data_IF_090171277093
#
_entry.id   IF_090171277093
#
_cell.length_a   1.000
_cell.length_b   1.000
_cell.length_c   1.000
_cell.angle_alpha   90.00
_cell.angle_beta   90.00
_cell.angle_gamma   90.00
#
_symmetry.space_group_name_H-M   'P 1'
#
loop_
_entity.id
_entity.type
_entity.pdbx_description
1 polymer ?
#
# COMPACT_ATOMS: atom_id res chain seq x y z
N UNK A 1 -43.90 -43.16 21.63
CA UNK A 1 -43.09 -44.46 22.05
C UNK A 1 -41.88 -43.56 21.88
N UNK A 2 -41.06 -43.35 22.85
CA UNK A 2 -39.80 -43.50 23.58
C UNK A 2 -38.63 -44.37 23.08
N UNK A 3 -37.74 -43.65 22.97
CA UNK A 3 -36.20 -44.06 23.23
C UNK A 3 -35.28 -42.81 22.90
N UNK A 4 -35.03 -42.17 24.15
CA UNK A 4 -33.37 -42.17 24.89
C UNK A 4 -32.15 -41.77 24.03
N UNK A 5 -31.66 -40.38 24.73
CA UNK A 5 -30.55 -39.80 25.02
C UNK A 5 -29.10 -41.27 24.92
N UNK A 6 -27.96 -40.46 24.40
CA UNK A 6 -26.74 -40.94 25.06
C UNK A 6 -26.06 -39.93 24.74
N UNK A 7 -25.94 -39.14 25.65
CA UNK A 7 -24.39 -38.50 25.88
C UNK A 7 -23.32 -39.09 26.11
N UNK A 8 -22.20 -38.84 25.41
CA UNK A 8 -20.67 -39.23 25.31
C UNK A 8 -20.41 -38.04 25.72
N UNK A 9 -19.63 -37.68 27.05
CA UNK A 9 -18.83 -36.83 27.68
C UNK A 9 -17.23 -37.45 27.24
N UNK A 10 -15.98 -36.44 26.71
CA UNK A 10 -14.94 -37.02 26.61
C UNK A 10 -14.51 -35.81 27.20
N UNK A 11 -13.74 -36.49 28.73
CA UNK A 11 -12.89 -35.74 29.35
C UNK A 11 -11.45 -35.88 28.82
N UNK A 12 -10.89 -35.03 28.73
CA UNK A 12 -9.39 -34.82 28.16
C UNK A 12 -8.93 -34.40 29.58
N UNK A 13 -7.78 -35.09 30.21
CA UNK A 13 -6.68 -34.85 31.27
C UNK A 13 -5.38 -34.17 30.66
N UNK A 14 -6.07 -32.62 31.39
CA UNK A 14 -4.70 -32.43 31.31
C UNK A 14 -3.24 -32.66 32.08
N UNK A 15 -2.26 -33.39 31.70
CA UNK A 15 -0.89 -33.63 32.58
C UNK A 15 -0.04 -31.87 32.09
N UNK A 16 -0.19 -31.35 33.87
CA UNK A 16 1.04 -30.48 34.15
C UNK A 16 2.14 -31.18 34.05
N UNK A 17 3.30 -31.24 33.13
CA UNK A 17 4.56 -31.41 33.44
C UNK A 17 5.43 -30.23 33.83
N UNK A 18 5.86 -30.09 35.14
CA UNK A 18 6.46 -29.66 35.67
C UNK A 18 8.04 -29.76 35.66
N UNK A 19 9.28 -28.67 34.73
CA UNK A 19 10.20 -29.50 34.69
C UNK A 19 11.75 -28.15 35.20
N UNK A 20 11.46 -27.90 36.60
CA UNK A 20 12.54 -27.06 36.73
C UNK A 20 14.12 -27.37 36.20
N UNK A 21 14.88 -26.83 35.75
CA UNK A 21 15.77 -27.45 35.36
C UNK A 21 17.26 -26.23 35.25
N UNK A 22 17.55 -25.95 36.17
CA UNK A 22 19.15 -25.12 36.52
C UNK A 22 20.17 -26.13 36.06
N UNK A 23 20.53 -25.69 34.41
CA UNK A 23 21.86 -26.24 34.51
C UNK A 23 22.51 -25.20 33.49
N UNK A 24 23.88 -24.81 34.36
CA UNK A 24 24.73 -23.78 33.87
C UNK A 24 25.27 -24.47 32.59
N UNK A 25 25.46 -24.87 31.63
CA UNK A 25 26.38 -25.26 30.48
C UNK A 25 26.92 -23.95 29.50
N UNK A 26 28.47 -23.14 29.91
CA UNK A 26 29.00 -22.54 28.78
C UNK A 26 29.62 -23.76 27.72
N UNK A 27 29.44 -22.82 26.96
CA UNK A 27 30.10 -23.26 25.32
C UNK A 27 28.78 -23.47 24.11
N UNK A 28 29.42 -22.59 23.34
CA UNK A 28 28.62 -22.62 22.05
C UNK A 28 28.26 -21.12 21.28
N UNK A 29 28.62 -20.47 20.64
CA UNK A 29 27.77 -19.46 20.25
C UNK A 29 26.77 -19.67 18.88
N UNK A 30 25.26 -20.06 19.31
CA UNK A 30 24.50 -19.43 18.15
C UNK A 30 23.47 -18.39 18.76
N UNK A 31 23.81 -17.84 18.34
CA UNK A 31 22.91 -16.05 19.10
C UNK A 31 20.98 -16.69 18.80
N UNK A 32 20.82 -16.66 19.55
CA UNK A 32 19.25 -17.26 19.96
C UNK A 32 18.35 -15.77 18.42
N UNK A 33 18.14 -16.09 17.31
CA UNK A 33 17.45 -15.43 16.72
C UNK A 33 16.53 -14.58 17.18
N UNK A 34 16.37 -13.32 16.82
CA UNK A 34 15.31 -12.32 17.60
C UNK A 34 14.03 -12.30 16.68
N UNK A 35 13.28 -12.81 17.16
CA UNK A 35 11.95 -12.74 16.30
C UNK A 35 11.01 -10.93 16.55
N UNK A 36 10.86 -10.55 15.33
CA UNK A 36 10.18 -9.15 14.98
C UNK A 36 9.23 -9.11 14.62
N UNK A 37 8.47 -8.87 15.62
CA UNK A 37 7.02 -8.72 14.65
C UNK A 37 6.82 -7.51 13.70
N UNK A 38 6.17 -7.69 12.41
CA UNK A 38 5.57 -6.66 11.61
C UNK A 38 4.50 -6.63 11.59
N UNK A 39 3.69 -5.67 11.96
CA UNK A 39 1.91 -4.78 12.23
C UNK A 39 1.62 -4.26 10.88
N UNK A 40 0.73 -5.25 10.10
CA UNK A 40 0.62 -4.18 8.39
C UNK A 40 -1.12 -3.97 9.12
N UNK A 41 -1.61 -3.00 9.18
CA UNK A 41 -2.62 -2.16 9.96
C UNK A 41 -3.59 -2.57 8.98
N UNK A 42 -3.67 -3.32 7.99
CA UNK A 42 -4.65 -3.43 6.97
C UNK A 42 -5.56 -5.10 7.03
N UNK A 43 -6.47 -5.25 6.09
CA UNK A 43 -6.84 -6.86 6.29
C UNK A 43 -6.13 -7.70 5.72
N UNK A 44 -5.86 -9.02 5.93
CA UNK A 44 -4.73 -10.26 5.95
C UNK A 44 -5.16 -10.59 4.32
N UNK A 45 -5.89 -10.18 3.84
CA UNK A 45 -6.13 -10.44 2.27
C UNK A 45 -5.66 -9.38 1.40
N UNK A 46 -5.19 -8.36 2.38
CA UNK A 46 -4.76 -6.92 1.43
C UNK A 46 -3.29 -6.77 0.76
N UNK A 47 -3.09 -6.71 -0.06
CA UNK A 47 -1.61 -6.38 -0.91
C UNK A 47 -0.73 -6.43 0.49
N UNK A 48 -0.32 -5.53 0.73
CA UNK A 48 0.70 -4.93 2.22
C UNK A 48 0.52 -6.03 3.11
N UNK A 49 -0.25 -6.86 3.13
CA UNK A 49 -0.60 -8.39 4.09
C UNK A 49 0.55 -9.55 3.50
N UNK A 50 -0.03 -9.63 2.45
CA UNK A 50 0.48 -10.57 1.34
C UNK A 50 2.22 -10.59 1.01
N UNK A 51 2.68 -9.15 0.96
CA UNK A 51 3.78 -8.71 0.81
C UNK A 51 4.55 -9.02 2.14
N UNK A 52 3.95 -8.35 3.24
CA UNK A 52 4.64 -8.99 4.57
C UNK A 52 4.71 -10.53 4.75
N UNK A 53 3.64 -11.20 4.94
CA UNK A 53 4.01 -12.46 4.74
C UNK A 53 4.83 -13.01 3.63
N UNK A 54 5.29 -12.76 2.96
CA UNK A 54 6.36 -13.20 1.75
C UNK A 54 7.49 -12.73 2.04
N UNK A 55 7.70 -11.48 2.73
CA UNK A 55 9.36 -11.06 2.94
C UNK A 55 8.98 -11.48 4.63
N UNK A 56 8.21 -11.78 5.57
CA UNK A 56 8.50 -13.04 6.57
C UNK A 56 9.14 -14.20 6.18
N UNK A 57 8.31 -15.07 5.34
CA UNK A 57 8.73 -16.26 5.30
C UNK A 57 10.29 -16.85 4.20
N UNK A 58 10.54 -15.24 3.86
CA UNK A 58 12.14 -15.37 3.04
C UNK A 58 13.01 -14.64 4.15
N UNK A 59 12.84 -14.25 5.56
CA UNK A 59 13.43 -13.35 6.22
C UNK A 59 15.12 -14.85 6.68
N UNK A 60 13.94 -15.81 6.86
CA UNK A 60 15.04 -16.79 7.41
C UNK A 60 16.11 -17.26 6.63
N UNK A 61 15.63 -16.79 4.78
CA UNK A 61 17.04 -17.70 4.20
C UNK A 61 17.98 -16.80 4.45
N UNK A 62 18.00 -15.10 4.78
CA UNK A 62 18.83 -14.15 4.69
C UNK A 62 19.51 -13.40 6.01
N UNK A 63 18.70 -14.09 7.12
CA UNK A 63 19.23 -13.90 8.41
C UNK A 63 19.42 -15.33 9.22
N UNK A 64 20.25 -15.41 10.24
CA UNK A 64 20.68 -15.93 11.32
C UNK A 64 20.27 -15.45 12.81
N UNK A 65 20.00 -14.18 12.36
CA UNK A 65 19.83 -13.09 13.78
C UNK A 65 18.25 -12.94 13.71
N UNK A 66 17.83 -12.54 12.69
CA UNK A 66 16.56 -11.55 12.84
C UNK A 66 15.39 -12.62 12.07
N UNK A 67 15.08 -12.82 12.57
CA UNK A 67 13.53 -13.34 11.84
C UNK A 67 11.65 -12.87 12.02
N UNK A 68 11.50 -11.98 10.95
CA UNK A 68 10.43 -11.39 10.79
C UNK A 68 9.01 -12.44 11.10
N UNK A 69 8.16 -12.19 11.77
CA UNK A 69 6.67 -12.54 11.67
C UNK A 69 5.40 -11.43 11.37
N UNK A 70 5.00 -11.65 10.33
CA UNK A 70 4.27 -10.77 9.73
C UNK A 70 3.04 -10.90 11.00
N UNK A 71 1.96 -10.10 10.90
CA UNK A 71 0.53 -9.86 11.67
C UNK A 71 0.21 -8.88 10.67
N UNK A 72 -1.33 -8.78 10.29
CA UNK A 72 -2.41 -8.79 9.89
C UNK A 72 -3.56 -8.14 10.91
N UNK A 73 -3.46 -6.79 11.29
CA UNK A 73 -4.61 -6.23 12.32
C UNK A 73 -5.32 -5.14 11.57
N UNK A 74 -6.50 -5.29 10.82
CA UNK A 74 -7.43 -4.40 10.38
C UNK A 74 -7.44 -2.78 11.05
N UNK A 75 -6.99 -1.57 10.75
CA UNK A 75 -7.89 -0.79 11.39
C UNK A 75 -7.26 0.64 11.38
N UNK A 76 -6.00 0.66 9.66
CA UNK A 76 -5.69 1.93 9.09
C UNK A 76 -5.07 2.37 10.19
N UNK A 77 -5.07 3.82 10.30
CA UNK A 77 -4.59 4.41 11.42
C UNK A 77 -4.84 4.52 12.63
N UNK A 78 -5.79 3.96 12.95
CA UNK A 78 -6.17 3.12 14.80
C UNK A 78 -5.37 1.89 15.16
N UNK A 79 -4.56 1.16 14.01
CA UNK A 79 -4.04 0.06 14.37
C UNK A 79 -2.31 0.75 14.60
N UNK A 80 -2.14 2.15 14.02
CA UNK A 80 -0.97 2.38 13.64
C UNK A 80 -0.92 3.18 15.32
N UNK A 81 -1.77 4.13 15.70
CA UNK A 81 -2.11 4.41 17.04
C UNK A 81 -1.67 4.06 18.01
N UNK A 82 -2.53 2.43 17.57
CA UNK A 82 -2.32 1.57 18.97
C UNK A 82 -0.67 0.87 18.97
N UNK A 83 -0.28 1.17 17.78
CA UNK A 83 1.04 0.32 17.67
C UNK A 83 1.95 1.14 18.57
N UNK A 84 2.03 2.85 18.27
CA UNK A 84 2.59 3.96 18.46
C UNK A 84 2.81 4.21 19.64
N UNK A 85 2.09 3.74 20.94
CA UNK A 85 1.36 3.64 21.72
C UNK A 85 1.72 2.64 23.19
N UNK A 86 2.09 1.41 22.14
CA UNK A 86 2.63 0.20 22.93
C UNK A 86 3.75 -0.26 22.88
N UNK A 87 4.59 0.38 21.71
CA UNK A 87 5.94 0.02 21.32
C UNK A 87 7.18 1.25 21.60
N UNK A 88 7.90 0.46 22.40
CA UNK A 88 8.83 1.50 22.73
C UNK A 88 10.34 1.25 21.64
N UNK A 89 11.20 2.02 22.03
CA UNK A 89 12.40 2.35 21.29
C UNK A 89 13.21 0.86 21.41
N UNK A 90 13.75 0.27 20.13
CA UNK A 90 14.43 -1.19 20.13
C UNK A 90 13.52 -2.03 20.87
N UNK A 91 12.24 -2.28 20.86
CA UNK A 91 11.25 -3.48 20.97
C UNK A 91 11.95 -4.13 19.55
N UNK A 92 11.65 -5.23 19.52
CA UNK A 92 11.26 -5.94 18.17
C UNK A 92 10.15 -5.92 17.61
N UNK A 93 9.73 -5.01 17.23
CA UNK A 93 8.16 -4.70 16.70
C UNK A 93 8.44 -3.71 15.23
N UNK A 94 8.29 -3.73 14.02
CA UNK A 94 8.00 -3.17 13.12
C UNK A 94 6.73 -2.60 12.71
N UNK A 95 6.17 -1.53 11.94
CA UNK A 95 4.78 -1.37 11.64
C UNK A 95 4.93 -0.89 9.82
N UNK A 96 4.01 -1.63 9.28
CA UNK A 96 3.63 -0.47 7.97
C UNK A 96 2.91 0.75 8.30
N UNK A 97 3.29 1.49 7.30
CA UNK A 97 2.96 2.89 7.29
C UNK A 97 2.89 3.51 5.88
N UNK A 98 1.25 3.21 5.33
CA UNK A 98 1.42 3.23 4.02
C UNK A 98 1.48 5.09 3.83
N UNK A 99 2.10 5.75 2.51
CA UNK A 99 2.17 7.17 2.24
C UNK A 99 0.90 7.63 2.36
N UNK A 100 -0.11 7.28 2.43
CA UNK A 100 -1.86 8.05 2.72
C UNK A 100 -1.79 8.02 4.16
N UNK A 101 -1.23 7.46 5.04
CA UNK A 101 -1.58 8.20 6.33
C UNK A 101 -0.64 9.62 6.29
N UNK A 102 0.87 9.33 5.79
CA UNK A 102 1.86 10.27 6.46
C UNK A 102 1.57 11.39 5.71
N UNK A 103 0.53 11.56 4.38
CA UNK A 103 0.48 12.51 3.33
C UNK A 103 -0.86 13.17 3.33
N UNK A 104 -1.91 11.97 3.10
CA UNK A 104 -3.31 12.50 2.91
C UNK A 104 -3.79 13.05 4.23
N UNK A 105 -3.73 11.69 4.95
CA UNK A 105 -5.16 11.95 5.99
C UNK A 105 -4.00 12.94 7.23
N UNK A 106 -2.99 12.72 7.43
CA UNK A 106 -2.57 14.24 8.15
C UNK A 106 -2.61 15.55 7.60
N UNK A 107 -3.18 15.71 6.51
CA UNK A 107 -3.98 17.06 6.25
C UNK A 107 -5.30 17.17 5.91
N UNK A 108 -6.21 15.89 5.62
CA UNK A 108 -7.47 15.51 5.44
C UNK A 108 -8.56 15.68 6.77
N UNK A 109 -7.55 14.40 7.44
CA UNK A 109 -8.53 14.21 9.14
C UNK A 109 -7.36 13.90 9.77
N UNK A 110 -6.94 14.74 10.26
CA UNK A 110 -5.62 14.75 11.36
C UNK A 110 -6.02 14.46 12.78
N UNK A 111 -7.07 14.62 12.96
CA UNK A 111 -7.98 13.94 14.34
C UNK A 111 -7.65 12.17 14.39
N UNK A 112 -7.60 11.53 12.92
CA UNK A 112 -7.83 10.77 13.27
C UNK A 112 -6.26 9.50 13.54
N UNK A 113 -5.06 10.68 13.39
CA UNK A 113 -3.88 10.75 14.02
C UNK A 113 -3.03 10.68 15.20
N UNK A 114 -2.71 9.97 15.74
CA UNK A 114 -1.89 10.61 17.08
C UNK A 114 -0.46 10.35 16.89
N UNK A 115 0.06 10.05 16.13
CA UNK A 115 1.40 9.92 15.65
C UNK A 115 1.89 10.84 14.93
N UNK A 116 2.84 11.37 14.53
CA UNK A 116 3.76 11.90 13.34
C UNK A 116 4.37 11.46 12.66
N UNK A 117 5.16 11.56 11.48
CA UNK A 117 6.28 10.87 10.94
C UNK A 117 7.71 11.19 12.01
N UNK A 118 7.74 12.24 12.44
CA UNK A 118 8.39 11.95 13.80
C UNK A 118 8.65 10.86 15.17
N UNK A 119 7.58 10.30 15.18
CA UNK A 119 7.95 8.83 15.77
C UNK A 119 7.82 7.76 15.43
N UNK A 120 8.46 7.24 14.53
CA UNK A 120 9.48 6.45 13.41
C UNK A 120 10.37 6.71 13.06
N UNK A 121 11.36 5.42 12.65
CA UNK A 121 12.53 5.78 12.05
C UNK A 121 12.74 4.52 10.75
N UNK A 122 12.82 5.13 9.55
CA UNK A 122 12.46 4.74 8.43
C UNK A 122 13.30 3.45 7.83
N UNK A 123 12.99 2.55 7.66
CA UNK A 123 13.64 0.81 7.56
C UNK A 123 13.56 0.88 6.01
N UNK A 124 12.78 0.73 5.09
CA UNK A 124 12.80 0.59 4.09
C UNK A 124 11.19 0.16 3.22
N UNK A 125 11.35 0.82 1.90
CA UNK A 125 9.99 0.70 1.24
C UNK A 125 9.80 -0.57 0.40
N UNK A 126 8.84 -1.08 0.86
CA UNK A 126 8.60 -3.10 0.63
C UNK A 126 7.99 -2.55 -0.75
N UNK A 127 7.25 -1.90 -1.83
CA UNK A 127 6.96 -1.92 -2.76
C UNK A 127 6.45 -0.22 -2.65
N UNK A 128 6.42 -0.47 -4.55
CA UNK A 128 5.42 0.80 -4.81
C UNK A 128 4.70 0.36 -6.25
N UNK A 129 2.93 0.90 -5.82
CA UNK A 129 2.16 0.94 -7.56
C UNK A 129 1.60 1.90 -7.86
N UNK A 130 2.13 1.70 -9.28
CA UNK A 130 1.24 3.06 -10.17
C UNK A 130 -0.13 3.04 -10.02
N UNK A 131 -0.71 3.99 -9.80
CA UNK A 131 -2.38 4.30 -10.54
C UNK A 131 -2.32 4.02 -12.40
N UNK A 132 -3.51 3.92 -12.88
CA UNK A 132 -3.86 3.86 -14.13
C UNK A 132 -4.94 4.66 -14.42
N UNK A 133 -5.26 6.66 -15.02
CA UNK A 133 -6.90 6.60 -15.05
C UNK A 133 -6.90 5.43 -16.66
N UNK A 134 -8.19 4.60 -16.57
CA UNK A 134 -9.25 4.25 -17.45
C UNK A 134 -10.31 5.11 -17.77
N UNK A 135 -10.65 4.62 -19.26
CA UNK A 135 -11.63 5.55 -19.52
C UNK A 135 -13.46 4.64 -20.31
N UNK A 136 -14.15 4.94 -20.12
CA UNK A 136 -15.29 4.29 -20.89
C UNK A 136 -14.68 3.83 -22.41
N UNK A 137 -14.40 2.34 -22.87
CA UNK A 137 -14.33 2.07 -23.92
C UNK A 137 -14.83 2.86 -24.92
N UNK A 138 -16.33 3.27 -24.92
CA UNK A 138 -17.19 4.50 -25.76
C UNK A 138 -16.61 6.01 -26.31
N UNK A 139 -16.29 6.15 -25.26
CA UNK A 139 -15.25 7.83 -25.29
C UNK A 139 -14.14 7.74 -26.20
N UNK A 140 -13.84 6.55 -26.74
CA UNK A 140 -12.50 6.17 -27.75
C UNK A 140 -11.56 7.19 -27.17
N UNK A 141 -10.88 7.31 -26.27
CA UNK A 141 -9.62 8.34 -25.32
C UNK A 141 -8.73 7.27 -24.82
N UNK A 142 -7.49 7.37 -26.05
CA UNK A 142 -6.82 6.12 -25.49
C UNK A 142 -4.99 6.22 -25.17
N UNK A 143 -5.13 8.14 -24.66
CA UNK A 143 -3.71 8.77 -24.68
C UNK A 143 -4.25 9.71 -24.25
N UNK A 144 -3.17 10.85 -23.74
CA UNK A 144 -2.94 11.76 -22.82
C UNK A 144 -3.96 13.30 -23.80
N UNK A 145 -3.38 13.02 -25.23
CA UNK A 145 -3.74 14.11 -25.95
C UNK A 145 -5.17 14.24 -26.16
N UNK A 146 -5.30 12.57 -26.10
CA UNK A 146 -6.98 12.74 -26.83
C UNK A 146 -7.87 12.96 -25.61
N UNK A 147 -7.00 13.13 -24.23
CA UNK A 147 -7.95 13.57 -22.84
C UNK A 147 -8.21 14.86 -22.50
N UNK A 148 -6.95 15.45 -23.66
CA UNK A 148 -6.68 17.09 -23.49
C UNK A 148 -7.77 17.54 -24.05
N UNK A 149 -8.14 16.54 -25.79
CA UNK A 149 -8.79 17.67 -26.42
C UNK A 149 -10.43 17.45 -25.85
N UNK A 150 -10.31 16.04 -24.88
CA UNK A 150 -11.89 15.47 -24.66
C UNK A 150 -12.63 16.85 -23.61
N UNK A 151 -10.97 16.88 -22.70
CA UNK A 151 -11.51 18.01 -21.24
C UNK A 151 -11.95 19.75 -21.87
N UNK A 152 -11.58 19.57 -23.03
CA UNK A 152 -11.40 21.28 -24.14
C UNK A 152 -12.83 20.97 -24.08
N UNK A 153 -13.63 20.54 -24.62
CA UNK A 153 -14.86 20.53 -25.27
C UNK A 153 -15.95 21.00 -24.11
N UNK A 154 -15.21 20.87 -22.99
CA UNK A 154 -16.45 21.25 -21.53
C UNK A 154 -17.17 19.83 -21.28
N UNK A 155 -18.05 20.37 -20.21
CA UNK A 155 -18.98 19.34 -19.65
C UNK A 155 -18.67 18.93 -18.25
N UNK A 156 -19.50 17.93 -17.47
CA UNK A 156 -18.89 17.32 -16.70
C UNK A 156 -18.29 16.12 -16.92
N UNK A 157 -17.39 15.83 -15.68
CA UNK A 157 -16.30 14.91 -16.01
C UNK A 157 -15.87 14.29 -14.64
N UNK A 158 -16.96 12.97 -14.74
CA UNK A 158 -16.78 11.80 -13.43
C UNK A 158 -16.33 11.09 -13.87
N UNK A 159 -15.42 10.83 -12.72
CA UNK A 159 -14.73 10.04 -12.33
C UNK A 159 -14.87 8.72 -11.02
N UNK A 160 -14.97 7.24 -11.14
CA UNK A 160 -14.65 6.72 -10.40
C UNK A 160 -13.73 6.50 -9.13
N UNK A 161 -13.57 6.86 -8.05
CA UNK A 161 -12.59 6.22 -6.88
C UNK A 161 -12.96 5.63 -6.08
N UNK A 162 -11.97 4.82 -5.14
CA UNK A 162 -11.71 3.85 -3.81
C UNK A 162 -11.89 5.42 -3.13
N UNK A 163 -13.19 5.71 -2.33
CA UNK A 163 -13.28 6.53 -1.29
C UNK A 163 -13.08 7.73 -2.08
N UNK A 164 -13.45 8.72 -0.96
CA UNK A 164 -13.83 10.33 -1.46
C UNK A 164 -12.64 10.99 -1.42
N UNK A 165 -11.54 10.66 -0.13
CA UNK A 165 -10.52 11.54 0.12
C UNK A 165 -9.07 10.21 -0.04
N UNK A 166 -9.12 9.28 -0.92
CA UNK A 166 -8.02 8.56 -1.06
C UNK A 166 -6.90 9.18 -2.50
N UNK A 167 -5.38 8.45 -2.32
CA UNK A 167 -4.88 8.71 -3.36
C UNK A 167 -5.63 9.09 -4.65
N UNK A 168 -6.37 7.82 -5.09
CA UNK A 168 -7.32 7.99 -6.40
C UNK A 168 -8.15 9.26 -6.46
N UNK A 169 -8.16 9.53 -5.98
CA UNK A 169 -9.20 11.21 -5.28
C UNK A 169 -8.41 12.26 -6.14
N UNK A 170 -7.44 12.08 -6.00
CA UNK A 170 -5.97 13.14 -5.49
C UNK A 170 -5.24 13.28 -6.44
N UNK A 171 -5.11 12.03 -7.13
CA UNK A 171 -4.66 11.83 -8.26
C UNK A 171 -5.61 12.50 -9.88
N UNK A 172 -6.84 12.16 -9.71
CA UNK A 172 -7.62 12.65 -10.40
C UNK A 172 -7.85 14.53 -10.41
N UNK A 173 -8.22 14.24 -8.95
CA UNK A 173 -8.12 16.00 -8.85
C UNK A 173 -6.99 17.02 -9.62
N UNK A 174 -5.45 16.67 -9.26
CA UNK A 174 -5.23 16.83 -9.50
C UNK A 174 -4.41 16.74 -11.27
N UNK A 175 -4.78 15.70 -12.04
CA UNK A 175 -4.74 15.18 -13.58
C UNK A 175 -5.42 16.84 -13.98
N UNK A 176 -7.11 16.67 -13.76
CA UNK A 176 -8.38 17.24 -14.32
C UNK A 176 -7.92 19.28 -13.85
N UNK A 177 -7.45 18.73 -12.25
CA UNK A 177 -7.17 20.15 -11.69
C UNK A 177 -6.36 21.32 -12.61
N UNK A 178 -5.02 20.24 -12.97
CA UNK A 178 -3.87 20.86 -13.97
C UNK A 178 -4.20 21.53 -15.13
N UNK A 179 -5.32 20.46 -15.96
CA UNK A 179 -6.10 20.79 -16.94
C UNK A 179 -6.76 21.88 -16.94
N UNK A 180 -7.21 22.31 -15.76
CA UNK A 180 -7.87 23.65 -15.52
C UNK A 180 -9.37 23.18 -15.54
N UNK A 181 -9.78 22.23 -15.51
CA UNK A 181 -10.93 21.16 -15.80
C UNK A 181 -11.86 21.19 -14.12
N UNK A 182 -11.04 21.28 -13.14
CA UNK A 182 -11.24 21.59 -11.35
C UNK A 182 -12.81 21.46 -11.58
N UNK A 183 -13.44 22.56 -11.64
CA UNK A 183 -14.55 23.08 -11.52
C UNK A 183 -15.99 22.04 -12.21
N UNK A 184 -15.33 21.06 -13.51
CA UNK A 184 -15.87 19.83 -14.52
C UNK A 184 -15.66 18.86 -13.47
N UNK A 185 -14.94 18.51 -12.59
CA UNK A 185 -14.85 16.87 -12.13
C UNK A 185 -15.99 16.71 -11.02
N UNK A 186 -16.40 15.70 -11.07
CA UNK A 186 -17.16 14.93 -10.48
C UNK A 186 -16.34 13.27 -9.85
N UNK A 187 -16.15 13.72 -8.18
CA UNK A 187 -15.99 12.50 -7.86
C UNK A 187 -16.76 11.51 -7.60
N UNK A 188 -16.91 10.42 -8.14
CA UNK A 188 -17.61 9.07 -7.72
C UNK A 188 -16.78 8.44 -7.05
N UNK A 189 -17.13 8.48 -5.44
CA UNK A 189 -16.93 7.47 -4.26
C UNK A 189 -17.61 6.08 -4.17
N UNK A 190 -16.84 5.01 -4.15
CA UNK A 190 -16.98 3.56 -4.18
C UNK A 190 -16.30 2.97 -3.28
N UNK A 191 -16.99 1.92 -2.48
CA UNK A 191 -16.47 1.23 -1.07
C UNK A 191 -15.08 0.39 -1.84
N UNK A 192 -14.97 -0.35 -2.64
CA UNK A 192 -13.66 -0.20 -3.48
C UNK A 192 -13.37 -0.14 -4.48
N UNK A 193 -11.53 -0.40 -4.87
CA UNK A 193 -11.20 -0.17 -6.00
C UNK A 193 -11.54 -0.86 -7.47
N UNK A 194 -12.70 -2.51 -6.61
CA UNK A 194 -12.85 -3.06 -8.28
C UNK A 194 -13.81 -2.26 -7.96
N UNK A 195 -15.19 -2.06 -7.59
CA UNK A 195 -16.27 -1.90 -7.98
C UNK A 195 -16.02 -0.14 -8.51
N UNK A 196 -15.22 0.53 -8.27
CA UNK A 196 -15.08 1.95 -9.01
C UNK A 196 -14.20 1.61 -10.69
N UNK A 197 -12.93 0.22 -10.77
CA UNK A 197 -12.89 -0.22 -12.22
C UNK A 197 -14.05 -1.12 -12.66
N UNK A 198 -15.02 -1.95 -12.12
CA UNK A 198 -16.21 -1.72 -12.98
C UNK A 198 -17.73 -0.73 -13.15
N UNK A 199 -17.59 0.57 -12.46
CA UNK A 199 -18.00 1.08 -12.58
C UNK A 199 -18.10 1.76 -14.12
N UNK A 200 -16.51 2.62 -14.51
CA UNK A 200 -16.47 2.93 -15.96
C UNK A 200 -16.29 1.91 -17.31
N UNK A 201 -16.65 0.48 -16.58
CA UNK A 201 -16.92 -0.69 -18.04
C UNK A 201 -17.86 -0.65 -17.89
N UNK A 202 -19.14 -0.14 -16.81
CA UNK A 202 -20.38 -0.18 -17.16
C UNK A 202 -21.30 1.28 -17.75
N UNK A 203 -20.03 2.32 -18.49
CA UNK A 203 -20.65 3.49 -18.43
C UNK A 203 -21.47 3.73 -17.06
N UNK A 204 -21.33 3.95 -15.73
CA UNK A 204 -21.73 4.53 -14.75
C UNK A 204 -20.87 5.67 -14.78
N UNK A 205 -19.58 5.84 -14.64
CA UNK A 205 -18.56 6.87 -14.59
C UNK A 205 -17.82 6.88 -15.91
N UNK A 206 -17.39 8.31 -16.64
CA UNK A 206 -16.45 8.13 -17.91
C UNK A 206 -15.15 7.48 -17.44
N UNK A 207 -14.50 8.17 -16.54
CA UNK A 207 -13.44 7.50 -15.79
C UNK A 207 -13.05 6.66 -14.92
N UNK A 208 -12.22 6.04 -14.47
CA UNK A 208 -11.67 5.56 -13.07
C UNK A 208 -10.17 5.43 -12.85
N UNK A 209 -9.95 5.96 -11.60
CA UNK A 209 -8.58 5.51 -11.54
C UNK A 209 -8.15 4.97 -10.44
N UNK A 210 -7.29 3.68 -10.63
CA UNK A 210 -7.35 2.38 -10.03
C UNK A 210 -6.00 2.02 -10.18
N UNK A 211 -5.36 1.22 -9.28
CA UNK A 211 -4.04 0.33 -9.18
C UNK A 211 -4.50 -0.39 -10.91
N UNK A 212 -2.91 -0.58 -10.88
CA UNK A 212 -2.72 -1.79 -12.49
C UNK A 212 -3.53 -3.22 -11.78
N UNK A 213 -3.28 -3.69 -10.55
CA UNK A 213 -4.12 -4.99 -10.83
C UNK A 213 -5.53 -5.19 -10.47
N UNK A 214 -6.09 -4.05 -10.18
CA UNK A 214 -7.83 -3.65 -10.20
C UNK A 214 -7.93 -4.17 -11.07
N UNK A 215 -7.89 -2.93 -11.66
CA UNK A 215 -8.04 -2.88 -13.52
C UNK A 215 -8.13 -3.51 -14.71
N UNK A 216 -7.00 -4.63 -14.37
CA UNK A 216 -6.01 -5.60 -15.22
C UNK A 216 -7.43 -6.65 -15.95
N UNK A 217 -8.07 -7.16 -14.99
CA UNK A 217 -9.52 -8.17 -15.55
C UNK A 217 -10.14 -6.96 -16.46
N UNK A 218 -10.44 -6.50 -16.23
CA UNK A 218 -11.59 -5.69 -16.82
C UNK A 218 -11.27 -4.79 -18.14
N UNK A 219 -9.91 -4.36 -17.82
CA UNK A 219 -8.84 -3.80 -19.58
C UNK A 219 -8.98 -5.45 -20.18
N UNK A 220 -8.74 -6.73 -19.82
CA UNK A 220 -8.31 -7.77 -20.67
C UNK A 220 -9.77 -8.11 -21.33
N UNK A 221 -10.96 -7.83 -20.60
CA UNK A 221 -12.61 -8.26 -21.18
C UNK A 221 -12.92 -7.39 -22.25
N UNK A 222 -11.85 -6.25 -22.57
CA UNK A 222 -12.17 -5.41 -23.20
C UNK A 222 -13.37 -4.17 -22.89
N UNK A 223 -13.01 -3.94 -21.84
CA UNK A 223 -14.44 -3.62 -20.99
C UNK A 223 -14.18 -2.47 -20.77
N UNK A 224 -13.00 -1.59 -21.02
CA UNK A 224 -11.98 -0.11 -20.79
C UNK A 224 -10.64 0.37 -21.10
N UNK A 225 -10.75 1.20 -21.67
CA UNK A 225 -9.18 1.74 -22.43
C UNK A 225 -8.46 2.28 -20.88
N UNK A 226 -6.97 1.95 -21.06
CA UNK A 226 -6.25 2.97 -20.77
C UNK A 226 -5.71 3.84 -21.22
N UNK A 227 -5.55 4.70 -20.55
CA UNK A 227 -5.23 6.43 -20.99
C UNK A 227 -4.13 6.40 -20.31
N UNK A 228 -3.81 7.14 -19.21
CA UNK A 228 -2.35 7.06 -18.94
C UNK A 228 -2.02 6.40 -17.54
N UNK A 229 -0.91 6.76 -17.04
CA UNK A 229 -0.09 6.15 -15.65
C UNK A 229 0.59 7.41 -14.80
N UNK A 230 -0.21 7.44 -13.50
CA UNK A 230 0.48 8.20 -12.87
C UNK A 230 2.06 7.91 -12.75
N UNK A 231 2.77 8.04 -13.33
CA UNK A 231 4.20 7.92 -13.35
C UNK A 231 4.63 9.42 -14.45
N UNK A 232 6.06 9.00 -14.17
CA UNK A 232 7.04 9.75 -14.30
C UNK A 232 7.11 9.89 -16.40
N UNK A 233 7.01 8.67 -16.72
CA UNK A 233 7.29 8.05 -17.98
C UNK A 233 6.48 7.02 -18.11
N UNK A 234 6.39 6.28 -19.57
CA UNK A 234 5.61 4.96 -19.75
C UNK A 234 5.98 4.38 -19.24
N UNK A 235 4.77 3.14 -18.90
CA UNK A 235 4.97 1.86 -18.22
C UNK A 235 5.97 1.14 -18.91
N UNK A 236 7.42 0.16 -18.69
CA UNK A 236 8.08 -0.38 -19.69
C UNK A 236 7.32 -1.96 -19.28
N UNK A 237 6.53 -2.41 -18.25
CA UNK A 237 6.69 -3.38 -18.32
C UNK A 237 5.00 -4.07 -17.61
N UNK A 238 4.66 -5.04 -17.82
CA UNK A 238 3.16 -5.76 -17.34
C UNK A 238 2.50 -5.23 -18.40
N UNK A 239 0.96 -5.39 -18.05
CA UNK A 239 -0.21 -5.39 -19.27
C UNK A 239 -0.50 -4.40 -19.67
N UNK A 240 -0.05 -2.87 -19.06
CA UNK A 240 -0.04 -1.90 -19.74
C UNK A 240 1.19 -0.93 -20.06
N UNK A 241 2.04 -2.36 -20.74
CA UNK A 241 3.54 -1.80 -21.26
C UNK A 241 3.16 -1.08 -22.71
N UNK A 242 3.90 0.70 -22.33
CA UNK A 242 3.95 1.73 -23.13
C UNK A 242 2.85 2.25 -22.89
N UNK A 243 1.93 2.43 -22.28
CA UNK A 243 0.56 3.14 -21.69
C UNK A 243 1.51 4.55 -21.18
N UNK A 244 1.06 5.43 -21.76
CA UNK A 244 2.16 7.11 -21.52
C UNK A 244 2.36 7.69 -19.99
N UNK A 245 3.38 8.22 -19.48
CA UNK A 245 3.46 9.13 -18.02
C UNK A 245 3.13 10.41 -18.21
N UNK A 246 2.10 10.37 -17.20
CA UNK A 246 1.38 11.96 -17.20
C UNK A 246 2.62 12.67 -16.87
N UNK A 247 3.68 12.23 -16.00
CA UNK A 247 4.69 13.35 -15.76
C UNK A 247 5.36 13.87 -16.97
N UNK A 248 5.62 13.58 -18.13
CA UNK A 248 6.30 13.83 -19.01
C UNK A 248 5.53 14.54 -20.00
N UNK A 249 3.97 15.10 -19.50
CA UNK A 249 3.35 16.22 -20.31
C UNK A 249 3.19 17.01 -18.70
N UNK A 250 4.28 17.18 -17.93
CA UNK A 250 4.00 18.18 -16.97
C UNK A 250 2.74 18.10 -15.93
N UNK A 251 2.05 17.08 -16.33
CA UNK A 251 0.87 16.51 -14.98
C UNK A 251 1.69 15.97 -13.23
N UNK A 252 0.92 16.51 -12.53
CA UNK A 252 1.32 15.58 -11.31
C UNK A 252 0.82 14.11 -10.95
N UNK A 253 1.52 13.30 -10.27
CA UNK A 253 2.02 12.04 -9.81
C UNK A 253 2.45 12.07 -8.79
N UNK A 254 2.07 11.03 -8.26
CA UNK A 254 2.82 10.21 -7.15
C UNK A 254 2.32 8.56 -6.82
N UNK A 255 3.55 7.59 -6.64
CA UNK A 255 3.01 6.49 -6.69
C UNK A 255 2.91 6.11 -4.96
N UNK A 256 1.79 4.92 -4.83
CA UNK A 256 1.15 4.56 -3.44
C UNK A 256 2.74 3.77 -3.12
N UNK A 257 3.04 3.81 -1.75
CA UNK A 257 3.96 3.35 -1.40
C UNK A 257 4.00 3.08 0.13
N UNK A 258 4.71 2.07 0.33
CA UNK A 258 4.18 1.37 1.81
C UNK A 258 5.42 0.86 2.49
N UNK A 259 5.72 1.90 3.30
CA UNK A 259 7.00 2.08 4.48
C UNK A 259 6.88 0.74 5.33
N UNK A 260 8.04 0.44 5.51
CA UNK A 260 8.64 -0.66 7.07
C UNK A 260 9.13 0.90 8.02
N UNK A 261 8.37 0.67 9.03
CA UNK A 261 9.25 1.48 10.16
C UNK A 261 9.59 0.60 11.48
N UNK A 262 10.47 1.45 12.14
CA UNK A 262 10.82 0.96 13.84
C UNK A 262 10.21 2.36 14.17
N UNK A 263 10.14 2.17 15.90
CA UNK A 263 10.35 3.24 16.61
C UNK A 263 10.80 3.76 16.83
N UNK A 264 10.48 5.78 16.90
CA UNK A 264 11.57 6.76 17.10
C UNK A 264 12.17 6.27 18.15
N UNK A 265 13.87 6.29 18.24
CA UNK A 265 15.00 6.08 19.09
C UNK A 265 15.22 4.59 18.97
N UNK A 266 15.10 3.91 18.42
CA UNK A 266 15.40 2.46 17.69
C UNK A 266 16.90 2.54 17.55
N UNK A 267 18.28 2.25 18.13
CA UNK A 267 19.44 2.36 17.50
C UNK A 267 19.51 1.65 16.27
N UNK A 268 20.61 2.62 15.79
CA UNK A 268 21.39 2.98 14.31
C UNK A 268 21.83 1.38 13.65
N UNK A 269 22.39 0.69 14.63
CA UNK A 269 22.67 -0.36 14.59
C UNK A 269 21.38 -1.66 13.90
N UNK A 270 20.82 -1.93 14.87
CA UNK A 270 19.99 -2.23 14.82
C UNK A 270 18.93 -2.17 13.16
N UNK A 271 18.97 -0.46 13.04
CA UNK A 271 18.06 -0.29 11.98
C UNK A 271 19.21 -0.28 10.47
N UNK A 272 20.09 -0.52 10.87
CA UNK A 272 20.90 -0.83 9.71
C UNK A 272 20.76 -2.56 9.31
N UNK A 273 20.80 -3.41 10.58
CA UNK A 273 20.39 -4.72 9.96
C UNK A 273 19.39 -5.10 9.50
N UNK A 274 18.21 -4.30 10.17
CA UNK A 274 16.82 -4.48 9.52
C UNK A 274 16.72 -3.65 8.04
N UNK A 275 17.05 -3.07 7.67
CA UNK A 275 17.77 -2.33 6.03
C UNK A 275 18.47 -3.14 5.76
N UNK A 276 19.33 -4.01 5.92
CA UNK A 276 20.53 -4.66 5.22
C UNK A 276 19.11 -6.25 4.48
N UNK A 277 18.73 -6.64 5.65
CA UNK A 277 18.10 -7.58 5.84
C UNK A 277 16.49 -7.56 4.75
N UNK A 278 15.84 -6.03 5.03
CA UNK A 278 14.93 -5.94 3.34
C UNK A 278 15.60 -5.80 2.58
N UNK A 279 16.85 -5.28 1.99
CA UNK A 279 16.97 -4.91 0.95
C UNK A 279 17.90 -6.70 -0.03
N UNK A 280 17.75 -7.53 1.35
CA UNK A 280 18.24 -8.82 0.46
C UNK A 280 16.43 -9.57 0.01
N UNK A 281 15.79 -9.81 0.87
CA UNK A 281 14.57 -9.82 0.62
C UNK A 281 14.13 -9.38 -0.97
N UNK A 282 14.56 -8.06 -0.80
CA UNK A 282 13.52 -7.11 -2.06
C UNK A 282 15.06 -7.30 -3.43
N UNK A 283 16.08 -7.69 -3.11
CA UNK A 283 16.45 -8.15 -4.27
C UNK A 283 16.80 -9.85 -4.73
N UNK A 284 15.92 -10.91 -3.87
CA UNK A 284 15.77 -11.99 -4.18
C UNK A 284 14.89 -12.07 -5.73
N UNK A 285 15.09 -13.15 -6.44
CA UNK A 285 14.66 -12.86 -7.83
C UNK A 285 13.17 -13.68 -7.68
N UNK A 286 12.97 -14.73 -7.20
CA UNK A 286 11.78 -14.94 -6.46
C UNK A 286 10.64 -13.64 -5.88
N UNK A 287 10.97 -12.83 -4.82
CA UNK A 287 10.50 -11.87 -4.49
C UNK A 287 10.20 -11.06 -5.31
N UNK A 288 11.02 -10.14 -6.53
CA UNK A 288 11.20 -9.45 -7.57
C UNK A 288 9.73 -10.38 -8.15
N UNK A 289 10.49 -11.70 -9.05
CA UNK A 289 9.41 -11.77 -10.09
C UNK A 289 7.52 -11.64 -9.42
N UNK A 290 7.48 -12.09 -8.31
CA UNK A 290 6.45 -12.44 -7.69
C UNK A 290 5.84 -11.05 -7.69
N UNK A 291 6.38 -9.91 -7.46
CA UNK A 291 5.76 -8.40 -6.56
C UNK A 291 5.27 -7.91 -8.23
N UNK A 292 6.35 -7.92 -9.41
CA UNK A 292 5.94 -7.35 -10.43
C UNK A 292 5.23 -8.55 -11.41
N UNK A 293 5.17 -9.56 -11.57
CA UNK A 293 4.45 -10.43 -12.74
C UNK A 293 3.06 -11.02 -12.10
N UNK A 294 3.37 -11.11 -10.70
CA UNK A 294 1.66 -11.55 -9.82
C UNK A 294 0.82 -10.49 -9.23
N UNK A 295 1.71 -9.34 -8.70
CA UNK A 295 1.14 -8.54 -7.85
C UNK A 295 1.03 -7.16 -8.56
N UNK A 296 1.64 -6.93 -10.10
CA UNK A 296 1.88 -5.90 -10.27
C UNK A 296 2.19 -4.71 -9.46
N UNK A 297 3.26 -5.39 -8.94
CA UNK A 297 4.48 -4.02 -8.50
C UNK A 297 5.64 -3.82 -8.48
N UNK A 298 5.98 -2.32 -7.94
CA UNK A 298 7.25 -2.48 -8.31
C UNK A 298 8.14 -2.38 -6.63
N UNK A 299 9.12 -3.09 -7.36
CA UNK A 299 10.79 -3.02 -6.09
C UNK A 299 11.31 -1.62 -6.11
N UNK A 300 10.88 -0.93 -5.63
CA UNK A 300 11.69 0.75 -4.83
C UNK A 300 11.59 0.75 -3.94
N UNK A 301 12.95 0.44 -3.83
CA UNK A 301 13.85 0.74 -2.50
C UNK A 301 14.56 2.40 -2.52
N UNK A 302 14.65 2.87 -1.05
CA UNK A 302 14.60 4.00 -1.21
C UNK A 302 15.46 4.76 0.05
N UNK A 303 16.10 5.50 -0.06
CA UNK A 303 16.81 6.58 1.34
C UNK A 303 15.82 7.07 2.35
N UNK A 304 16.27 7.47 3.34
CA UNK A 304 14.98 8.02 4.07
C UNK A 304 14.69 9.77 3.87
N UNK A 305 15.79 10.09 2.68
CA UNK A 305 15.69 11.29 2.30
C UNK A 305 14.90 11.25 0.96
N UNK A 306 14.70 10.35 0.03
CA UNK A 306 13.96 10.05 -0.87
C UNK A 306 12.63 10.16 -0.37
N UNK A 307 12.34 9.14 0.84
CA UNK A 307 11.07 8.69 1.40
C UNK A 307 10.12 10.38 2.00
N UNK A 308 11.30 11.07 2.67
CA UNK A 308 11.02 12.45 2.70
C UNK A 308 10.41 13.24 2.16
N UNK A 309 11.13 13.22 0.91
CA UNK A 309 10.93 14.09 -0.41
C UNK A 309 9.76 13.64 -1.03
N UNK A 310 9.37 12.22 -0.98
CA UNK A 310 8.26 11.53 -1.76
C UNK A 310 6.92 12.02 -0.86
N UNK A 311 6.93 12.03 0.33
CA UNK A 311 6.25 12.46 1.58
C UNK A 311 5.54 14.25 1.32
N UNK A 312 6.87 14.72 1.08
CA UNK A 312 6.59 16.27 0.85
C UNK A 312 6.02 16.32 -0.39
N UNK A 313 6.31 16.27 -1.58
CA UNK A 313 5.69 15.90 -2.62
C UNK A 313 4.12 15.92 -2.73
N UNK A 314 4.09 14.81 -2.33
CA UNK A 314 2.47 14.02 -1.96
C UNK A 314 1.35 15.31 -1.09
N UNK A 315 2.23 15.81 -0.10
CA UNK A 315 1.67 16.41 0.60
C UNK A 315 1.06 18.05 -0.30
N UNK A 316 2.38 18.14 -0.94
CA UNK A 316 1.75 19.84 -1.69
C UNK A 316 0.86 19.69 -2.83
N UNK A 317 1.06 18.22 -3.33
CA UNK A 317 -0.31 18.09 -4.46
C UNK A 317 -1.98 17.94 -3.51
N UNK A 318 -1.89 17.18 -2.13
CA UNK A 318 -2.60 17.27 -1.32
C UNK A 318 -3.53 18.74 -0.95
N UNK A 319 -2.32 19.41 -0.83
CA UNK A 319 -2.80 20.69 -0.24
C UNK A 319 -3.44 21.47 -1.19
N UNK A 320 -2.49 21.50 -2.28
CA UNK A 320 -3.08 22.22 -3.95
C UNK A 320 -4.51 21.87 -4.53
N UNK A 321 -4.97 20.68 -3.82
CA UNK A 321 -6.02 20.35 -4.82
C UNK A 321 -7.23 19.63 -3.90
N UNK A 322 -6.74 20.23 -2.50
CA UNK A 322 -7.55 19.67 -1.49
C UNK A 322 -9.22 19.82 -1.41
N UNK A 323 -9.87 21.05 -2.24
CA UNK A 323 -10.67 21.92 -2.26
C UNK A 323 -11.46 21.07 -3.64
N UNK A 324 -11.04 20.67 -4.42
CA UNK A 324 -11.64 19.86 -5.73
C UNK A 324 -11.91 18.85 -5.25
N UNK A 325 -11.33 18.30 -4.02
CA UNK A 325 -11.26 16.81 -3.69
C UNK A 325 -13.18 17.01 -3.03
N UNK A 326 -13.03 18.05 -2.01
CA UNK A 326 -13.90 18.53 -0.91
C UNK A 326 -15.49 18.54 -1.90
N UNK A 327 -15.19 19.45 -2.98
CA UNK A 327 -16.72 19.36 -3.88
C UNK A 327 -16.81 20.98 -3.97
#
# INVERSE_FOLDING_TARGET
>A
MKKRLLSLSLAVVMSLGLLAGCGNSSGGGGGKSASWKVTCPWAPSGVAAMVSQKAAAKSTEYSDTITLVAEAIAGDAATVNTWVMDTEANDPELVFVGEGLLSITSIIDPSKMQFTQDDFVFVENLYSSIFVLSADKELNINNISELEAFVGQGGEISVAVNGATGSEAFLAASLFGKMGAGDQLKLVAYQSAAEAAQAVAKGETQFAVSHQSQIQETYQQDGVTIVCAFDEKPLENGPFAGVEGVGEYGYPYFRNRCFIMARAGTDEETVAQLKELYGKILADEEVVTWLQDTMLLEVDTMSQEDMDAHVENVKNIVNEYKDIVAG
#
